data_IF_843624645454
#
_entry.id   IF_843624645454
#
_cell.length_a   1.000
_cell.length_b   1.000
_cell.length_c   1.000
_cell.angle_alpha   90.00
_cell.angle_beta   90.00
_cell.angle_gamma   90.00
#
_symmetry.space_group_name_H-M   'P 1'
#
loop_
_entity.id
_entity.type
_entity.pdbx_description
1 polymer ?
#
# COMPACT_ATOMS: atom_id res chain seq x y z
N UNK A 1 -11.08 12.78 -8.26
CA UNK A 1 -10.87 13.82 -7.94
C UNK A 1 -11.89 15.20 -8.87
N UNK A 2 -12.41 14.99 -9.91
CA UNK A 2 -13.07 15.90 -10.84
C UNK A 2 -14.71 15.91 -10.25
N UNK A 3 -14.71 14.99 -9.54
CA UNK A 3 -16.42 15.04 -8.60
C UNK A 3 -16.24 15.94 -7.77
N UNK A 4 -15.30 16.61 -6.90
CA UNK A 4 -15.24 17.68 -5.68
C UNK A 4 -14.11 19.23 -6.33
N UNK A 5 -15.08 20.36 -5.88
CA UNK A 5 -14.49 21.31 -6.25
C UNK A 5 -12.90 21.31 -5.66
N UNK A 6 -11.67 22.45 -5.67
CA UNK A 6 -10.47 22.19 -5.27
C UNK A 6 -10.17 21.89 -3.64
N UNK A 7 -10.96 23.52 -2.87
CA UNK A 7 -11.47 23.27 -1.95
C UNK A 7 -12.16 22.13 -0.71
N UNK A 8 -12.78 21.11 -1.18
CA UNK A 8 -13.28 19.69 -0.43
C UNK A 8 -12.45 18.89 -0.81
N UNK A 9 -11.68 18.54 -1.72
CA UNK A 9 -10.76 17.32 -1.97
C UNK A 9 -9.73 16.90 -0.78
N UNK A 10 -9.04 18.12 -0.07
CA UNK A 10 -8.53 16.89 1.24
C UNK A 10 -9.70 16.31 1.93
N UNK A 11 -11.12 16.92 1.69
CA UNK A 11 -11.83 15.96 3.01
C UNK A 11 -12.43 14.81 2.35
N UNK A 12 -12.90 14.53 0.73
CA UNK A 12 -12.85 13.79 -0.09
C UNK A 12 -11.93 12.40 0.34
N UNK A 13 -10.94 13.11 0.41
CA UNK A 13 -9.54 12.10 0.41
C UNK A 13 -9.56 11.69 1.36
N UNK A 14 -9.29 12.63 2.78
CA UNK A 14 -9.84 11.98 4.05
C UNK A 14 -10.44 11.45 4.45
N UNK A 15 -11.56 11.05 3.63
CA UNK A 15 -12.69 10.71 4.14
C UNK A 15 -12.37 9.17 3.49
N UNK A 16 -12.16 8.81 2.35
CA UNK A 16 -11.49 7.76 1.60
C UNK A 16 -10.90 7.04 2.59
N UNK A 17 -9.63 7.76 3.35
CA UNK A 17 -8.51 7.32 3.68
C UNK A 17 -9.11 6.59 4.96
N UNK A 18 -9.82 7.36 5.65
CA UNK A 18 -10.87 6.76 6.56
C UNK A 18 -11.47 5.58 6.65
N UNK A 19 -12.17 5.89 5.35
CA UNK A 19 -12.61 4.20 5.14
C UNK A 19 -11.74 3.16 5.24
N UNK A 20 -11.45 3.33 4.21
CA UNK A 20 -10.07 2.63 3.66
C UNK A 20 -9.41 2.04 5.07
N UNK A 21 -8.95 2.57 5.88
CA UNK A 21 -8.05 2.43 7.52
C UNK A 21 -9.30 1.54 8.45
N UNK A 22 -10.73 2.07 8.24
CA UNK A 22 -11.58 1.19 8.99
C UNK A 22 -11.75 0.22 7.93
N UNK A 23 -11.89 -0.26 6.57
CA UNK A 23 -11.66 -1.83 6.30
C UNK A 23 -10.55 -2.21 6.61
N UNK A 24 -9.45 -2.23 6.61
CA UNK A 24 -8.44 -2.76 7.15
C UNK A 24 -8.58 -3.20 8.69
N UNK A 25 -8.94 -2.49 9.42
CA UNK A 25 -9.28 -2.76 10.99
C UNK A 25 -10.38 -4.29 10.92
N UNK A 26 -11.51 -4.32 9.91
CA UNK A 26 -12.39 -4.93 9.88
C UNK A 26 -12.24 -5.90 9.36
N UNK A 27 -10.75 -5.86 8.09
CA UNK A 27 -10.60 -7.34 7.29
C UNK A 27 -9.78 -7.58 8.49
N UNK A 28 -8.86 -7.20 9.49
CA UNK A 28 -8.05 -8.23 10.72
C UNK A 28 -8.82 -9.02 11.27
N UNK A 29 -9.77 -8.20 11.77
CA UNK A 29 -10.81 -8.91 12.65
C UNK A 29 -11.39 -10.37 12.05
N UNK A 30 -12.22 -9.39 10.76
CA UNK A 30 -13.46 -10.69 10.20
C UNK A 30 -12.51 -11.83 9.42
N UNK A 31 -10.81 -11.68 9.27
CA UNK A 31 -10.52 -12.72 8.52
C UNK A 31 -9.52 -13.29 9.91
N UNK A 32 -9.75 -12.73 10.95
CA UNK A 32 -9.10 -14.05 12.70
C UNK A 32 -10.24 -14.64 12.50
N UNK A 33 -12.09 -14.35 12.76
CA UNK A 33 -12.95 -15.08 13.08
C UNK A 33 -13.14 -16.42 11.97
N UNK A 34 -12.81 -15.34 10.69
CA UNK A 34 -13.25 -16.41 9.29
C UNK A 34 -12.09 -17.42 9.79
N UNK A 35 -11.00 -17.21 9.52
CA UNK A 35 -9.96 -18.71 9.69
C UNK A 35 -10.14 -19.25 10.87
N UNK A 36 -10.17 -19.14 11.91
CA UNK A 36 -10.46 -20.14 13.33
C UNK A 36 -11.85 -20.84 13.77
N UNK A 37 -12.97 -20.16 13.04
CA UNK A 37 -14.27 -20.45 13.27
C UNK A 37 -14.72 -21.40 11.97
N UNK A 38 -14.33 -21.45 10.83
CA UNK A 38 -14.86 -21.61 9.45
C UNK A 38 -13.87 -22.36 8.67
N UNK A 39 -12.92 -21.16 7.76
CA UNK A 39 -11.40 -21.77 7.14
C UNK A 39 -10.99 -20.91 6.85
N UNK A 40 -9.77 -21.35 6.43
CA UNK A 40 -8.58 -20.34 6.15
C UNK A 40 -9.40 -19.93 4.22
N UNK A 41 -9.92 -20.82 3.75
CA UNK A 41 -10.66 -20.30 2.44
C UNK A 41 -11.53 -19.30 2.55
N UNK A 42 -11.99 -19.19 3.51
CA UNK A 42 -13.28 -18.18 3.75
C UNK A 42 -12.97 -17.04 4.20
N UNK A 43 -11.81 -16.51 3.83
CA UNK A 43 -11.47 -14.99 3.72
C UNK A 43 -11.06 -14.65 2.03
N UNK A 44 -11.21 -15.86 1.02
CA UNK A 44 -10.94 -15.28 -0.20
C UNK A 44 -12.74 -15.58 -0.36
N UNK A 45 -13.66 -16.16 0.03
CA UNK A 45 -15.01 -16.13 -0.45
C UNK A 45 -15.87 -15.07 0.37
N UNK A 46 -15.31 -14.32 1.06
CA UNK A 46 -15.71 -13.33 2.02
C UNK A 46 -16.07 -12.13 0.88
N UNK A 47 -14.58 -11.99 -0.09
CA UNK A 47 -14.49 -10.81 -0.83
C UNK A 47 -15.80 -10.84 -2.33
N UNK A 48 -16.46 -12.38 -2.68
CA UNK A 48 -17.28 -12.35 -3.89
C UNK A 48 -18.65 -11.11 -3.22
N UNK A 49 -18.92 -11.27 -2.43
CA UNK A 49 -20.33 -10.60 -2.07
C UNK A 49 -19.78 -9.20 -1.69
N UNK A 50 -18.51 -9.17 -0.70
CA UNK A 50 -18.25 -7.72 -0.87
C UNK A 50 -17.80 -6.87 -2.72
N UNK A 51 -17.93 -7.93 -3.60
CA UNK A 51 -17.39 -6.94 -4.86
C UNK A 51 -18.25 -6.79 -5.43
N UNK A 52 -19.68 -7.94 -5.97
CA UNK A 52 -21.03 -7.73 -6.04
C UNK A 52 -21.33 -6.93 -5.41
N UNK A 53 -21.57 -6.68 -4.00
CA UNK A 53 -22.06 -5.00 -3.78
C UNK A 53 -21.08 -3.51 -4.49
N UNK A 54 -19.73 -3.96 -4.65
CA UNK A 54 -19.18 -2.50 -5.17
C UNK A 54 -19.53 -2.33 -6.33
N UNK A 55 -19.64 -3.78 -7.13
CA UNK A 55 -20.15 -3.49 -8.39
C UNK A 55 -21.59 -2.86 -8.35
N UNK A 56 -22.72 -3.28 -7.28
CA UNK A 56 -23.59 -2.52 -7.59
C UNK A 56 -23.85 -1.33 -7.33
N UNK A 57 -23.08 -0.84 -6.23
CA UNK A 57 -22.84 0.65 -6.04
C UNK A 57 -22.35 1.11 -7.34
N UNK A 58 -21.45 0.70 -8.02
CA UNK A 58 -20.47 1.39 -8.70
C UNK A 58 -21.31 1.69 -10.44
N UNK A 59 -22.29 0.85 -10.36
CA UNK A 59 -23.60 0.85 -11.51
C UNK A 59 -24.64 1.82 -11.32
N UNK A 60 -24.63 1.97 -10.13
CA UNK A 60 -25.72 2.72 -9.53
C UNK A 60 -25.77 3.79 -9.09
N UNK A 61 -24.62 4.23 -8.72
CA UNK A 61 -23.96 5.67 -8.07
C UNK A 61 -23.13 6.48 -8.76
N UNK A 62 -22.22 6.13 -9.69
CA UNK A 62 -20.94 6.70 -10.61
C UNK A 62 -21.78 7.11 -11.89
N UNK A 63 -21.60 7.67 -12.34
CA UNK A 63 -22.19 8.85 -13.73
C UNK A 63 -20.38 8.48 -14.34
N UNK A 64 -20.68 7.93 -15.67
CA UNK A 64 -19.64 7.86 -16.61
C UNK A 64 -18.76 9.29 -16.65
N UNK A 65 -17.60 9.36 -16.35
CA UNK A 65 -17.06 10.28 -17.24
C UNK A 65 -15.95 10.14 -18.49
N UNK A 66 -15.91 10.69 -19.15
CA UNK A 66 -15.02 9.89 -20.51
C UNK A 66 -14.42 11.38 -21.00
N UNK A 67 -13.23 11.48 -21.42
CA UNK A 67 -12.82 12.34 -21.84
C UNK A 67 -12.57 11.51 -23.40
N UNK A 68 -13.47 12.37 -23.93
CA UNK A 68 -13.66 12.03 -25.52
C UNK A 68 -12.29 12.17 -26.66
N UNK A 69 -11.11 12.99 -25.50
CA UNK A 69 -9.85 13.07 -26.67
C UNK A 69 -8.95 12.33 -26.29
N UNK A 70 -9.05 11.75 -25.34
CA UNK A 70 -8.08 10.50 -25.36
C UNK A 70 -7.92 9.13 -26.20
N UNK A 71 -7.30 9.11 -27.18
CA UNK A 71 -6.92 8.02 -28.32
C UNK A 71 -7.20 6.66 -27.44
N UNK A 72 -7.93 5.56 -27.53
CA UNK A 72 -8.25 4.47 -27.00
C UNK A 72 -7.38 3.39 -27.37
N UNK A 73 -6.35 3.47 -27.13
CA UNK A 73 -5.31 2.09 -27.84
C UNK A 73 -4.93 1.86 -26.17
N UNK A 74 -4.98 0.28 -26.11
CA UNK A 74 -4.66 -0.12 -24.87
C UNK A 74 -2.86 -0.85 -25.39
N UNK A 75 -1.68 -0.59 -24.88
CA UNK A 75 -0.60 -1.12 -25.17
C UNK A 75 -0.33 -2.77 -24.39
N UNK A 76 -0.79 -3.12 -25.60
CA UNK A 76 -0.91 -4.69 -25.39
C UNK A 76 0.53 -4.65 -25.17
N UNK A 77 1.75 -4.79 -25.91
CA UNK A 77 2.76 -5.04 -25.47
C UNK A 77 3.56 -4.46 -24.15
N UNK A 78 3.07 -3.05 -23.96
CA UNK A 78 3.24 -2.97 -22.38
C UNK A 78 2.85 -3.54 -21.48
N UNK A 79 1.36 -3.96 -21.38
CA UNK A 79 0.91 -4.81 -20.59
C UNK A 79 1.85 -6.22 -20.53
N UNK A 80 2.18 -6.77 -21.61
CA UNK A 80 2.67 -8.20 -21.78
C UNK A 80 4.09 -8.06 -21.30
N UNK A 81 4.84 -7.03 -21.08
CA UNK A 81 6.20 -6.91 -21.13
C UNK A 81 5.96 -6.95 -19.30
N UNK A 82 5.32 -6.07 -18.83
CA UNK A 82 5.29 -5.23 -17.39
C UNK A 82 4.76 -6.81 -16.63
N UNK A 83 3.74 -7.53 -16.97
CA UNK A 83 3.41 -9.10 -16.65
C UNK A 83 4.45 -10.10 -16.56
N UNK A 84 4.72 -10.29 -17.45
CA UNK A 84 6.23 -11.29 -17.88
C UNK A 84 7.53 -10.90 -16.48
N UNK A 85 7.45 -9.34 -16.72
CA UNK A 85 8.85 -8.53 -16.12
C UNK A 85 8.55 -9.37 -14.41
N UNK A 86 7.61 -8.57 -13.80
CA UNK A 86 6.92 -9.14 -12.71
C UNK A 86 6.71 -10.20 -12.09
N UNK A 87 6.44 -10.65 -12.92
CA UNK A 87 6.16 -12.57 -12.36
C UNK A 87 7.18 -13.31 -12.23
N UNK A 88 7.67 -13.15 -13.66
CA UNK A 88 9.41 -13.35 -13.28
C UNK A 88 9.99 -13.24 -11.84
N UNK A 89 10.05 -11.61 -11.46
CA UNK A 89 10.65 -10.56 -10.48
C UNK A 89 9.70 -11.77 -9.63
N UNK A 90 8.50 -12.00 -8.95
CA UNK A 90 8.02 -12.34 -7.72
C UNK A 90 8.11 -13.95 -7.60
N UNK A 91 7.96 -14.43 -8.81
CA UNK A 91 8.11 -16.19 -8.58
C UNK A 91 10.01 -16.02 -8.15
N UNK A 92 10.74 -15.59 -8.45
CA UNK A 92 12.26 -15.55 -8.27
C UNK A 92 12.47 -15.17 -6.99
N UNK A 93 11.31 -13.93 -6.39
CA UNK A 93 11.81 -14.00 -4.96
C UNK A 93 11.14 -14.86 -4.18
N UNK A 94 9.83 -15.58 -4.03
CA UNK A 94 9.04 -16.36 -3.61
C UNK A 94 9.89 -17.72 -3.61
N UNK A 95 10.39 -18.50 -4.95
CA UNK A 95 11.08 -19.45 -4.98
C UNK A 95 12.48 -19.29 -4.40
N UNK A 96 12.99 -18.20 -4.67
CA UNK A 96 14.64 -18.18 -4.00
C UNK A 96 14.88 -19.36 -2.70
N UNK A 97 14.60 -19.05 -1.69
CA UNK A 97 14.69 -19.87 -0.65
C UNK A 97 14.57 -21.70 -0.77
N UNK A 98 13.36 -22.12 -1.62
CA UNK A 98 13.83 -23.50 -1.82
C UNK A 98 14.48 -23.80 -2.72
N UNK A 99 14.80 -22.98 -3.80
CA UNK A 99 15.66 -23.32 -5.40
C UNK A 99 17.14 -22.99 -4.80
N UNK A 100 17.19 -22.09 -4.36
CA UNK A 100 18.69 -21.84 -3.87
C UNK A 100 19.04 -20.42 -5.33
N UNK A 101 19.22 -19.27 -3.40
CA UNK A 101 19.31 -17.88 -4.56
C UNK A 101 20.56 -18.04 -5.56
N UNK A 102 21.41 -18.61 -5.93
CA UNK A 102 22.37 -18.83 -7.02
C UNK A 102 22.20 -19.91 -7.82
N UNK A 103 20.60 -20.58 -7.50
CA UNK A 103 20.70 -22.28 -8.77
C UNK A 103 20.08 -20.92 -10.48
N UNK A 104 20.55 -22.31 -11.12
CA UNK A 104 20.22 -21.36 -12.81
C UNK A 104 18.75 -20.83 -12.30
N UNK A 105 17.68 -21.43 -11.91
CA UNK A 105 16.57 -21.07 -12.40
C UNK A 105 16.06 -20.05 -11.81
N UNK A 106 16.66 -19.90 -10.32
CA UNK A 106 16.89 -18.28 -9.69
C UNK A 106 17.21 -17.29 -10.83
N UNK A 107 18.48 -17.28 -11.08
CA UNK A 107 19.06 -16.27 -12.04
C UNK A 107 18.50 -16.31 -13.45
N UNK A 108 17.58 -17.42 -14.05
CA UNK A 108 16.90 -17.30 -15.33
C UNK A 108 16.08 -15.65 -14.92
N UNK A 109 14.82 -16.57 -14.21
CA UNK A 109 14.03 -15.96 -13.45
C UNK A 109 14.20 -14.36 -13.36
N UNK A 110 15.35 -13.80 -12.77
CA UNK A 110 16.05 -12.54 -12.81
C UNK A 110 16.41 -12.00 -13.84
N UNK A 111 16.77 -12.67 -14.45
CA UNK A 111 17.19 -12.41 -15.62
C UNK A 111 16.24 -11.83 -16.82
N UNK A 112 15.19 -12.94 -16.80
CA UNK A 112 13.50 -12.37 -17.39
C UNK A 112 12.70 -11.47 -17.28
N UNK A 113 13.04 -11.26 -15.75
CA UNK A 113 12.15 -9.97 -14.75
C UNK A 113 12.86 -8.43 -15.29
N UNK A 114 13.99 -8.48 -15.42
CA UNK A 114 15.44 -7.81 -15.98
C UNK A 114 15.18 -7.12 -17.74
N UNK A 115 14.75 -8.27 -18.19
CA UNK A 115 14.84 -7.92 -19.45
C UNK A 115 13.04 -7.50 -19.82
N UNK A 116 12.16 -8.02 -19.21
CA UNK A 116 10.73 -7.80 -19.38
C UNK A 116 10.72 -5.88 -18.82
N UNK A 117 10.94 -6.06 -17.50
CA UNK A 117 10.80 -4.62 -16.86
C UNK A 117 11.79 -3.43 -17.82
N UNK A 118 12.58 -3.72 -18.93
CA UNK A 118 13.39 -3.01 -19.09
C UNK A 118 12.35 -2.86 -20.61
N UNK A 119 12.12 -4.15 -21.40
CA UNK A 119 11.05 -4.30 -22.51
C UNK A 119 9.99 -2.92 -22.11
N UNK A 120 9.04 -3.37 -21.31
CA UNK A 120 8.20 -2.16 -20.55
C UNK A 120 8.84 -0.42 -20.94
N UNK A 121 10.10 -0.20 -20.37
CA UNK A 121 10.44 0.79 -19.80
C UNK A 121 10.42 1.42 -21.25
N UNK A 122 10.88 0.38 -21.97
CA UNK A 122 11.52 1.10 -23.57
C UNK A 122 10.25 1.41 -24.62
N UNK A 123 9.09 0.13 -24.36
CA UNK A 123 7.97 0.53 -25.00
C UNK A 123 7.32 1.86 -24.54
N UNK A 124 6.87 1.94 -22.97
CA UNK A 124 6.02 3.08 -22.92
C UNK A 124 7.17 4.05 -23.10
N UNK A 125 7.91 4.52 -23.70
CA UNK A 125 9.29 5.61 -23.86
C UNK A 125 8.57 6.04 -25.48
N UNK A 126 8.27 5.22 -26.07
CA UNK A 126 8.44 5.26 -27.54
C UNK A 126 6.31 5.13 -28.06
N UNK A 127 5.70 4.87 -27.21
CA UNK A 127 4.31 4.90 -26.95
C UNK A 127 3.60 6.05 -27.37
N UNK A 128 3.06 6.26 -28.19
CA UNK A 128 2.31 8.22 -28.20
C UNK A 128 1.31 8.15 -27.08
N UNK A 129 0.95 7.34 -26.43
CA UNK A 129 0.11 7.06 -25.27
C UNK A 129 0.11 6.48 -24.56
N UNK A 130 0.95 6.60 -23.23
CA UNK A 130 1.65 5.76 -22.45
C UNK A 130 1.03 5.31 -21.50
N UNK A 131 0.97 4.26 -20.99
CA UNK A 131 -0.05 3.90 -19.62
C UNK A 131 0.67 4.55 -18.41
N UNK A 132 2.37 4.38 -18.64
CA UNK A 132 2.88 5.43 -17.38
C UNK A 132 3.58 6.23 -17.64
N UNK A 133 3.55 7.35 -17.88
CA UNK A 133 4.90 8.53 -18.53
C UNK A 133 5.80 9.01 -17.72
N UNK A 134 6.60 8.46 -18.14
CA UNK A 134 8.19 8.61 -17.30
C UNK A 134 8.60 9.51 -17.20
N UNK A 135 8.02 10.72 -17.52
CA UNK A 135 8.42 12.16 -17.75
C UNK A 135 8.12 12.45 -16.13
N UNK A 136 6.91 12.35 -15.39
CA UNK A 136 6.55 12.36 -14.42
C UNK A 136 7.90 12.26 -13.50
N UNK A 137 9.01 11.23 -13.57
CA UNK A 137 10.31 10.74 -12.38
C UNK A 137 10.99 11.73 -13.11
N UNK A 138 11.02 12.49 -13.90
CA UNK A 138 11.86 13.74 -14.16
C UNK A 138 11.46 14.61 -12.68
N UNK A 139 9.93 14.94 -12.36
CA UNK A 139 9.88 15.40 -11.17
C UNK A 139 11.09 15.33 -9.66
N UNK A 140 11.88 16.12 -9.06
CA UNK A 140 12.19 15.72 -7.72
C UNK A 140 11.21 15.10 -6.32
N UNK A 141 9.72 16.07 -7.06
CA UNK A 141 9.17 16.18 -5.74
C UNK A 141 7.82 14.65 -5.89
N UNK A 142 7.87 14.09 -7.09
CA UNK A 142 6.89 12.90 -7.92
C UNK A 142 8.43 11.42 -7.57
N UNK A 143 9.41 11.38 -7.87
CA UNK A 143 10.07 10.38 -7.34
C UNK A 143 10.56 10.43 -6.01
N UNK A 144 10.63 11.39 -5.44
CA UNK A 144 10.34 11.28 -3.73
C UNK A 144 9.10 11.22 -3.29
N UNK A 145 8.22 11.51 -3.45
CA UNK A 145 6.79 10.12 -2.66
C UNK A 145 6.61 9.11 -3.16
N UNK A 146 7.18 8.83 -4.25
CA UNK A 146 6.97 7.47 -4.53
C UNK A 146 8.16 6.74 -3.72
N UNK A 147 9.17 6.98 -4.17
CA UNK A 147 10.25 6.39 -3.07
C UNK A 147 9.71 6.33 -1.04
N UNK A 148 9.33 7.61 -0.94
CA UNK A 148 8.60 7.78 0.27
C UNK A 148 7.62 6.18 0.68
N UNK A 149 6.34 6.65 -0.52
CA UNK A 149 5.89 5.26 -1.05
C UNK A 149 6.10 3.82 -0.88
N UNK A 150 6.97 3.42 -1.75
CA UNK A 150 7.89 2.51 -1.34
C UNK A 150 8.53 1.87 -0.29
N UNK A 151 9.30 2.99 0.43
CA UNK A 151 9.82 2.35 1.63
C UNK A 151 8.47 2.04 2.94
N UNK A 152 7.64 2.79 3.32
CA UNK A 152 6.78 3.32 3.94
C UNK A 152 5.68 1.94 3.63
N UNK A 153 5.46 1.71 2.90
CA UNK A 153 4.80 0.02 2.44
C UNK A 153 5.56 -1.54 2.43
N UNK A 154 6.83 -1.10 2.09
CA UNK A 154 7.36 -2.24 2.50
C UNK A 154 7.99 -2.26 4.35
N UNK A 155 8.28 -1.13 4.85
CA UNK A 155 8.27 -1.22 5.89
C UNK A 155 6.84 -1.67 6.97
N UNK A 156 5.50 -1.30 6.12
CA UNK A 156 4.44 -1.64 7.29
C UNK A 156 4.31 -3.25 6.63
N UNK A 157 3.97 -3.60 5.20
CA UNK A 157 3.89 -5.42 5.19
C UNK A 157 5.05 -6.19 6.00
N UNK A 158 5.94 -5.75 5.75
CA UNK A 158 7.01 -6.46 6.80
C UNK A 158 6.96 -6.63 7.94
N UNK A 159 6.59 -5.21 8.50
CA UNK A 159 6.22 -5.17 10.00
C UNK A 159 5.20 -6.65 10.28
N UNK A 160 3.88 -6.07 9.45
CA UNK A 160 2.54 -6.90 9.69
C UNK A 160 2.29 -8.74 9.58
N UNK A 161 3.62 -8.68 8.62
CA UNK A 161 3.87 -10.10 8.36
C UNK A 161 4.90 -10.65 9.63
N UNK A 162 5.73 -9.98 9.86
CA UNK A 162 6.97 -10.65 10.92
C UNK A 162 6.17 -10.60 12.20
N UNK A 163 5.25 -9.78 12.75
CA UNK A 163 4.91 -9.36 14.03
C UNK A 163 3.41 -10.65 13.92
N UNK A 164 2.58 -10.94 12.75
CA UNK A 164 1.95 -11.68 13.17
C UNK A 164 2.65 -13.34 13.11
N UNK A 165 3.48 -13.52 12.74
CA UNK A 165 4.19 -15.09 12.66
C UNK A 165 4.62 -15.19 14.35
N UNK A 166 5.36 -13.34 14.60
CA UNK A 166 5.56 -13.51 15.95
C UNK A 166 4.69 -13.76 17.29
N UNK A 167 3.67 -13.11 17.17
CA UNK A 167 2.45 -13.51 17.85
C UNK A 167 1.90 -14.83 17.93
N UNK A 168 1.66 -15.05 16.58
CA UNK A 168 1.32 -16.48 16.56
C UNK A 168 2.30 -17.60 16.96
N UNK A 169 3.29 -17.64 16.25
CA UNK A 169 4.29 -19.03 16.33
C UNK A 169 5.59 -18.60 17.85
N UNK A 170 5.44 -17.48 18.30
CA UNK A 170 6.06 -17.18 19.67
C UNK A 170 5.09 -16.97 21.08
N UNK A 171 4.03 -16.01 20.88
CA UNK A 171 3.25 -15.99 21.92
C UNK A 171 2.11 -17.18 21.80
N UNK A 172 1.69 -17.61 20.81
CA UNK A 172 1.07 -18.63 21.03
C UNK A 172 -0.79 -18.26 20.80
N UNK A 173 -0.69 -16.69 20.47
CA UNK A 173 -2.20 -15.93 19.90
C UNK A 173 -2.78 -16.85 18.58
N UNK A 174 -4.20 -17.21 18.98
CA UNK A 174 -4.93 -17.46 17.67
C UNK A 174 -4.98 -16.24 16.64
N UNK A 175 -5.26 -16.74 15.33
CA UNK A 175 -5.29 -15.60 14.42
C UNK A 175 -6.35 -14.84 14.88
N UNK A 176 -7.48 -14.51 15.40
CA UNK A 176 -8.10 -13.91 15.61
C UNK A 176 -7.52 -12.43 17.08
N UNK A 177 -7.09 -13.35 17.73
CA UNK A 177 -6.23 -12.83 18.84
C UNK A 177 -4.82 -11.56 18.25
N UNK A 178 -4.80 -12.51 17.08
CA UNK A 178 -3.34 -11.73 16.62
C UNK A 178 -4.03 -10.29 15.68
N UNK A 179 -5.15 -10.54 14.71
CA UNK A 179 -5.68 -9.59 14.25
C UNK A 179 -6.39 -8.30 15.23
N UNK A 180 -6.76 -8.65 16.03
CA UNK A 180 -7.32 -7.53 17.16
C UNK A 180 -6.39 -6.97 18.25
N UNK A 181 -5.02 -7.72 18.09
CA UNK A 181 -3.79 -6.91 18.75
C UNK A 181 -3.50 -5.82 17.85
N UNK A 182 -3.61 -6.07 16.32
CA UNK A 182 -3.43 -5.00 15.30
C UNK A 182 -4.01 -3.29 15.35
N UNK A 183 -5.26 -3.88 15.94
CA UNK A 183 -6.05 -2.95 16.56
C UNK A 183 -5.51 -1.01 16.74
N UNK A 184 -4.99 -1.36 18.02
CA UNK A 184 -4.00 -0.13 17.98
C UNK A 184 -2.97 0.92 16.77
N UNK A 185 -2.73 -0.22 15.83
CA UNK A 185 -2.07 0.81 14.95
C UNK A 185 -2.87 1.32 14.10
N UNK A 186 -3.73 0.48 13.44
CA UNK A 186 -5.22 1.21 12.87
C UNK A 186 -5.76 2.23 13.43
N UNK A 187 -6.43 2.05 14.51
CA UNK A 187 -6.89 2.76 15.69
C UNK A 187 -6.24 4.40 14.91
N UNK A 188 -4.99 4.24 15.32
CA UNK A 188 -4.37 5.62 15.25
C UNK A 188 -4.19 5.94 13.80
N UNK A 189 -4.39 5.04 12.45
CA UNK A 189 -4.67 5.52 11.49
C UNK A 189 -5.80 6.28 11.25
N UNK A 190 -6.72 6.00 12.06
CA UNK A 190 -8.20 6.06 11.53
C UNK A 190 -8.41 7.58 12.27
N UNK A 191 -7.84 7.87 13.50
CA UNK A 191 -7.55 9.28 13.84
C UNK A 191 -6.59 9.94 14.06
N UNK A 192 -5.47 9.64 13.56
CA UNK A 192 -4.41 10.90 12.71
C UNK A 192 -4.50 11.31 11.78
N UNK A 193 -5.26 10.16 10.55
CA UNK A 193 -5.00 10.68 8.88
C UNK A 193 -5.92 11.61 8.70
N UNK A 194 -7.39 12.24 9.19
CA UNK A 194 -7.64 13.17 8.79
C UNK A 194 -7.10 14.20 9.35
N UNK A 195 -6.80 14.64 11.00
CA UNK A 195 -5.75 15.46 11.38
C UNK A 195 -4.36 16.31 10.30
N UNK A 196 -3.72 15.33 10.30
CA UNK A 196 -2.51 15.00 9.32
C UNK A 196 -2.40 15.84 8.06
N UNK A 197 -4.16 15.15 7.43
CA UNK A 197 -5.08 16.28 6.09
C UNK A 197 -5.07 17.70 6.32
N UNK A 198 -5.40 17.97 7.29
CA UNK A 198 -6.01 19.08 7.64
C UNK A 198 -4.80 20.20 7.96
N UNK A 199 -3.58 19.25 8.49
CA UNK A 199 -2.23 20.26 8.71
C UNK A 199 -1.23 20.25 7.62
N UNK A 200 -1.98 19.00 6.64
CA UNK A 200 -1.27 19.25 5.51
C UNK A 200 -1.23 20.74 4.64
N UNK A 201 -2.60 20.89 4.88
CA UNK A 201 -3.06 22.73 3.86
C UNK A 201 -2.31 23.55 4.77
N UNK A 202 -2.12 23.40 5.91
CA UNK A 202 -1.55 24.59 6.82
C UNK A 202 0.05 24.49 7.08
N UNK A 203 0.75 23.51 7.32
CA UNK A 203 2.33 23.68 7.03
C UNK A 203 2.89 23.02 5.73
N UNK A 204 2.07 22.21 4.86
CA UNK A 204 2.32 21.58 3.66
C UNK A 204 3.30 19.88 4.53
N UNK A 205 3.24 19.61 3.30
CA UNK A 205 3.37 17.96 3.13
C UNK A 205 5.16 17.99 4.15
N UNK A 206 5.96 18.11 3.41
CA UNK A 206 7.08 17.96 4.04
C UNK A 206 7.52 17.81 5.49
N UNK A 207 7.30 18.96 6.31
CA UNK A 207 7.44 18.51 7.93
C UNK A 207 6.03 17.39 8.61
N UNK A 208 5.39 17.03 7.98
CA UNK A 208 4.32 16.04 8.11
C UNK A 208 5.10 14.00 7.64
N UNK A 209 5.61 14.20 6.57
CA UNK A 209 5.87 12.91 6.23
C UNK A 209 7.47 12.78 6.76
N UNK A 210 8.30 13.86 6.99
CA UNK A 210 9.44 13.80 7.48
C UNK A 210 9.29 13.84 8.93
N UNK A 211 7.98 13.80 9.94
CA UNK A 211 8.01 13.13 11.00
C UNK A 211 7.34 12.21 11.48
N UNK A 212 6.74 11.64 10.24
CA UNK A 212 6.11 10.40 10.28
C UNK A 212 6.81 9.15 9.47
N UNK A 213 7.67 9.57 9.28
CA UNK A 213 8.79 8.62 8.71
C UNK A 213 9.85 8.52 10.06
N UNK A 214 10.24 9.32 10.72
CA UNK A 214 10.94 9.26 11.86
C UNK A 214 10.53 8.30 12.68
N UNK A 215 8.56 8.60 13.13
CA UNK A 215 8.06 7.59 13.63
C UNK A 215 7.96 6.33 13.85
N UNK A 216 8.07 6.15 12.38
CA UNK A 216 7.89 4.84 11.80
C UNK A 216 9.44 3.86 11.82
N UNK A 217 10.49 4.99 11.34
CA UNK A 217 12.29 4.67 11.95
C UNK A 217 12.22 4.40 13.63
N UNK A 218 11.57 4.76 14.31
CA UNK A 218 11.64 4.70 16.47
C UNK A 218 10.31 3.49 16.25
N UNK A 219 10.07 3.60 15.29
CA UNK A 219 8.86 2.34 16.09
C UNK A 219 9.28 0.52 15.35
N UNK A 220 10.00 0.47 14.62
CA UNK A 220 10.96 -0.35 13.75
C UNK A 220 12.01 -0.56 15.02
N UNK A 221 12.74 0.36 15.28
CA UNK A 221 13.85 0.51 15.73
C UNK A 221 13.21 -0.11 17.87
N UNK A 222 12.07 0.30 17.72
CA UNK A 222 11.78 -0.15 19.17
C UNK A 222 11.37 -1.42 18.87
N UNK A 223 10.93 -2.19 18.35
CA UNK A 223 10.69 -3.60 17.84
C UNK A 223 11.57 -4.67 17.21
N UNK A 224 12.89 -3.83 16.70
CA UNK A 224 14.21 -4.83 17.18
C UNK A 224 14.69 -5.36 18.04
N UNK A 225 14.41 -5.19 19.24
CA UNK A 225 14.27 -5.09 20.88
C UNK A 225 13.56 -6.17 21.37
N UNK A 226 12.92 -6.95 20.42
CA UNK A 226 11.72 -7.88 20.53
C UNK A 226 12.35 -9.25 21.17
N UNK A 227 12.47 -9.73 22.24
CA UNK A 227 12.64 -10.82 22.77
C UNK A 227 12.00 -12.05 23.04
N UNK A 228 12.20 -13.26 22.66
CA UNK A 228 10.85 -14.49 23.31
C UNK A 228 9.99 -14.20 24.35
N UNK A 229 10.69 -13.26 25.01
CA UNK A 229 9.61 -13.00 26.51
C UNK A 229 9.09 -12.07 26.51
N UNK A 230 9.08 -11.34 25.52
CA UNK A 230 8.26 -9.70 24.61
C UNK A 230 6.86 -10.17 24.91
N UNK A 231 6.05 -9.81 25.90
CA UNK A 231 4.70 -9.92 25.54
C UNK A 231 4.09 -9.00 24.98
N UNK A 232 2.70 -8.39 24.67
CA UNK A 232 1.82 -7.66 23.89
C UNK A 232 2.02 -6.18 24.69
N UNK A 233 2.28 -6.06 25.66
CA UNK A 233 2.41 -4.51 26.55
C UNK A 233 3.81 -4.04 25.84
N UNK A 234 4.97 -4.98 25.23
CA UNK A 234 5.98 -4.33 24.80
C UNK A 234 5.91 -4.36 23.34
N UNK A 235 4.86 -5.03 22.93
CA UNK A 235 4.34 -4.55 21.09
C UNK A 235 3.69 -2.95 20.77
N UNK A 236 2.86 -2.41 22.42
CA UNK A 236 1.58 -2.02 21.86
C UNK A 236 1.98 -0.51 21.71
N UNK A 237 3.36 -0.18 22.14
CA UNK A 237 3.97 1.26 21.95
C UNK A 237 4.78 1.35 20.79
N UNK A 238 4.85 0.43 20.01
CA UNK A 238 5.86 0.26 18.61
C UNK A 238 4.52 0.27 17.71
N UNK A 239 2.78 -0.45 17.87
CA UNK A 239 1.90 -0.26 17.27
C UNK A 239 1.30 0.92 16.71
N UNK A 240 1.47 1.95 18.16
CA UNK A 240 0.62 3.21 18.09
C UNK A 240 2.07 4.14 17.54
N UNK A 241 3.10 4.16 17.47
CA UNK A 241 4.37 4.87 17.15
C UNK A 241 4.16 4.59 15.16
N UNK A 242 4.06 3.37 15.10
CA UNK A 242 3.88 2.86 13.56
C UNK A 242 2.48 3.56 13.32
N UNK A 243 1.24 3.16 13.77
CA UNK A 243 0.45 4.15 13.36
C UNK A 243 0.05 5.54 13.09
N UNK A 244 0.43 5.91 13.99
CA UNK A 244 0.82 7.85 13.92
C UNK A 244 1.39 7.96 12.83
N UNK A 245 2.91 7.42 12.47
CA UNK A 245 4.02 7.22 11.87
C UNK A 245 3.01 7.50 10.44
N UNK A 246 2.90 6.32 9.93
CA UNK A 246 2.03 6.12 8.77
C UNK A 246 0.73 6.72 8.01
N UNK A 247 0.19 7.36 9.36
CA UNK A 247 -1.21 8.50 8.89
C UNK A 247 -0.44 9.67 8.62
N UNK A 248 0.82 10.07 9.37
CA UNK A 248 1.49 11.59 9.13
C UNK A 248 2.09 11.02 7.72
N UNK A 249 1.98 10.20 7.05
CA UNK A 249 3.20 10.29 5.76
C UNK A 249 2.04 9.78 4.37
N UNK A 250 0.97 9.07 5.20
CA UNK A 250 0.33 8.82 3.50
C UNK A 250 -0.49 9.99 3.09
N UNK A 251 -1.48 10.38 4.05
CA UNK A 251 -2.34 11.66 3.82
C UNK A 251 -1.45 13.09 2.78
N UNK A 252 -0.21 13.62 3.55
CA UNK A 252 0.52 14.17 3.12
C UNK A 252 1.16 13.90 1.75
N UNK A 253 1.70 12.73 1.66
CA UNK A 253 2.43 12.03 0.12
C UNK A 253 1.11 12.04 -1.05
N UNK A 254 0.00 11.29 -0.54
CA UNK A 254 -1.18 11.71 -1.96
C UNK A 254 -1.21 13.31 -2.40
N UNK A 255 -1.33 13.84 -1.19
CA UNK A 255 -1.40 15.62 -2.35
C UNK A 255 -0.06 16.02 -2.13
N UNK A 256 0.61 15.55 -1.92
CA UNK A 256 2.27 16.36 -2.52
C UNK A 256 2.11 15.37 -3.97
N UNK A 257 2.08 14.18 -4.13
CA UNK A 257 1.98 13.65 -5.26
C UNK A 257 1.57 14.32 -6.22
N UNK A 258 -0.21 14.34 -5.93
CA UNK A 258 -1.17 15.04 -6.95
C UNK A 258 -0.76 16.83 -7.20
N UNK A 259 0.04 17.21 -6.75
CA UNK A 259 0.28 18.57 -7.01
C UNK A 259 1.87 18.71 -7.59
N UNK A 260 2.19 17.52 -7.74
CA UNK A 260 3.64 17.68 -8.64
C UNK A 260 2.88 17.52 -10.11
N UNK A 261 2.15 16.53 -10.23
CA UNK A 261 1.44 16.18 -12.03
C UNK A 261 1.04 17.79 -12.20
N UNK A 262 1.30 18.00 -13.61
CA UNK A 262 0.83 19.44 -13.81
C UNK A 262 -0.07 19.30 -14.18
N UNK A 263 -1.08 20.09 -13.77
CA UNK A 263 -3.03 19.88 -14.20
C UNK A 263 -3.20 20.04 -15.40
N UNK A 264 -2.52 20.63 -16.44
CA UNK A 264 -2.49 21.00 -17.60
C UNK A 264 -2.29 19.62 -18.91
N UNK A 265 -1.77 18.43 -18.46
CA UNK A 265 -1.44 17.17 -18.75
C UNK A 265 -2.42 16.33 -18.58
#
# INVERSE_FOLDING_TARGET
TNAFPPHERGKAIGTWAGVSALALAIGAVLGGVLVEHVSWQSIFFINLPVAAGAVAVTLFATHESRDETVVRKVDVAGIAAITVGLTALTLALVEASDWGWGSPRILVLFALAAIGLAAFARIEQRVRVPMVDFSFFGSRTFLGTNIVAFIVSFAMLAMFFFLTLYMQNVLGYSPLEAGIRFLPTTLMVIVIAPIAGRLTDSIGPRPLITAGLALVAVSLVWQSFLTADSGFGFLLPGFVLMGIGIALVMSPMSTAAMNAVDQTK
#
